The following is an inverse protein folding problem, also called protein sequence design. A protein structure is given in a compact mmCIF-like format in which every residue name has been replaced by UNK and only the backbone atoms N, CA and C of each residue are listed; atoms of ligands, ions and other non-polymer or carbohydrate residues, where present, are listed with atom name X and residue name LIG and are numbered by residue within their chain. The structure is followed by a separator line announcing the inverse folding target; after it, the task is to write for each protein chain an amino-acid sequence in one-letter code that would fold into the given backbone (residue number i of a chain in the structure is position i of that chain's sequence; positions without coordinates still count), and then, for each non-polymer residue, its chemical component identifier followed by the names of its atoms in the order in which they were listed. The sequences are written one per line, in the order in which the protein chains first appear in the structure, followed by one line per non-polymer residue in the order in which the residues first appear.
data_IF_469375298482
#
_entry.id   IF_469375298482
#
_cell.length_a   1.000
_cell.length_b   1.000
_cell.length_c   1.000
_cell.angle_alpha   90.00
_cell.angle_beta   90.00
_cell.angle_gamma   90.00
#
_symmetry.space_group_name_H-M   'P 1'
#
loop_
_entity.id
_entity.type
_entity.pdbx_description
1 polymer ?
#
# COMPACT_ATOMS: atom_id res chain seq x y z
N UNK A 1 -15.13 0.38 4.38
CA UNK A 1 -13.98 -0.39 4.28
C UNK A 1 -14.47 -1.51 3.15
N UNK A 2 -14.13 -2.33 2.80
CA UNK A 2 -15.06 -3.57 1.64
C UNK A 2 -14.69 -4.78 2.48
N UNK A 3 -14.07 -4.86 3.21
CA UNK A 3 -13.54 -5.81 4.42
C UNK A 3 -14.57 -5.82 5.52
N UNK A 4 -15.40 -5.09 6.21
CA UNK A 4 -16.13 -4.26 7.20
C UNK A 4 -17.25 -4.87 6.63
N UNK A 5 -17.44 -5.09 5.24
CA UNK A 5 -18.77 -5.01 4.78
C UNK A 5 -18.91 -6.68 4.41
N UNK A 6 -17.86 -7.43 4.55
CA UNK A 6 -18.01 -8.78 4.14
C UNK A 6 -17.79 -9.85 5.70
N UNK A 7 -17.27 -8.83 6.85
CA UNK A 7 -18.00 -9.79 7.82
C UNK A 7 -18.65 -10.40 8.28
N UNK A 8 -20.36 -9.35 8.36
CA UNK A 8 -21.43 -10.40 8.48
C UNK A 8 -21.59 -11.82 7.96
N UNK A 9 -21.11 -11.42 6.49
CA UNK A 9 -21.68 -12.16 5.69
C UNK A 9 -20.63 -13.45 5.38
N UNK A 10 -19.33 -13.28 6.20
CA UNK A 10 -18.69 -14.39 6.47
C UNK A 10 -18.99 -15.43 7.54
N UNK A 11 -19.52 -14.29 8.62
CA UNK A 11 -19.79 -15.28 10.11
C UNK A 11 -20.68 -15.86 9.90
N UNK A 12 -22.26 -15.00 9.39
CA UNK A 12 -23.17 -16.15 8.59
C UNK A 12 -23.46 -17.14 7.75
N UNK A 13 -22.06 -17.06 7.23
CA UNK A 13 -22.12 -18.48 5.53
C UNK A 13 -22.01 -19.68 6.43
N UNK A 14 -22.49 -21.14 5.87
CA UNK A 14 -22.05 -21.94 5.50
C UNK A 14 -20.56 -22.19 5.37
N UNK A 15 -20.17 -23.52 5.21
CA UNK A 15 -18.80 -23.68 5.02
C UNK A 15 -18.32 -23.97 3.32
N UNK A 16 -19.56 -24.41 2.67
CA UNK A 16 -19.77 -24.38 1.30
C UNK A 16 -19.53 -22.48 0.27
N UNK A 17 -20.76 -21.96 1.19
CA UNK A 17 -20.99 -20.58 0.85
C UNK A 17 -19.87 -19.62 0.97
N UNK A 18 -18.79 -19.95 2.44
CA UNK A 18 -17.80 -19.03 2.67
C UNK A 18 -16.66 -18.99 1.61
N UNK A 19 -16.36 -19.85 1.23
CA UNK A 19 -15.33 -20.16 -0.18
C UNK A 19 -15.42 -19.18 -0.89
N UNK A 20 -17.25 -19.05 -1.42
CA UNK A 20 -17.36 -18.03 -3.05
C UNK A 20 -17.47 -16.53 -2.30
N UNK A 21 -17.91 -16.04 -1.35
CA UNK A 21 -17.56 -15.06 -0.76
C UNK A 21 -16.18 -14.19 -0.58
N UNK A 22 -15.45 -15.74 0.21
CA UNK A 22 -13.93 -15.30 0.14
C UNK A 22 -13.42 -14.56 -1.35
N UNK A 23 -13.40 -15.78 -2.25
CA UNK A 23 -13.16 -15.84 -3.70
C UNK A 23 -13.87 -14.29 -4.24
N UNK A 24 -14.87 -13.93 -4.19
CA UNK A 24 -15.59 -12.69 -4.35
C UNK A 24 -14.75 -11.17 -3.63
N UNK A 25 -14.43 -11.16 -2.36
CA UNK A 25 -13.63 -10.33 -1.35
C UNK A 25 -12.41 -10.24 -2.05
N UNK A 26 -11.54 -11.21 -2.51
CA UNK A 26 -10.27 -11.39 -2.94
C UNK A 26 -10.20 -10.54 -4.51
N UNK A 27 -11.59 -10.89 -5.42
CA UNK A 27 -11.53 -9.98 -6.46
C UNK A 27 -11.83 -8.33 -6.58
N UNK A 28 -12.84 -8.13 -5.44
CA UNK A 28 -12.65 -6.87 -4.69
C UNK A 28 -11.32 -6.08 -4.67
N UNK A 29 -10.74 -6.46 -3.87
CA UNK A 29 -9.66 -6.43 -3.08
C UNK A 29 -8.58 -6.04 -4.36
N UNK A 30 -8.17 -6.96 -5.28
CA UNK A 30 -7.86 -7.00 -6.72
C UNK A 30 -7.90 -5.83 -7.67
N UNK A 31 -9.19 -6.07 -7.77
CA UNK A 31 -9.36 -4.68 -9.09
C UNK A 31 -9.60 -3.35 -8.25
N UNK A 32 -9.56 -3.13 -7.01
CA UNK A 32 -9.65 -2.04 -6.28
C UNK A 32 -8.64 -1.39 -6.84
N UNK A 33 -8.74 -0.35 -7.43
CA UNK A 33 -7.91 0.87 -8.16
C UNK A 33 -7.23 1.70 -6.58
N UNK A 34 -5.89 1.51 -6.26
CA UNK A 34 -5.27 2.38 -5.57
C UNK A 34 -4.84 3.81 -5.98
N UNK A 35 -5.74 4.92 -5.12
CA UNK A 35 -5.76 6.17 -5.27
C UNK A 35 -4.12 6.70 -5.45
N UNK A 36 -3.93 7.73 -6.64
CA UNK A 36 -2.72 8.00 -7.15
C UNK A 36 -2.69 9.27 -5.61
N UNK A 37 -1.02 9.02 -5.40
CA UNK A 37 -0.34 9.26 -4.28
C UNK A 37 1.26 10.00 -4.79
N UNK A 38 0.67 11.57 -5.35
CA UNK A 38 1.90 12.33 -5.74
C UNK A 38 2.61 12.91 -4.77
N UNK A 39 1.80 12.89 -3.70
CA UNK A 39 2.85 13.23 -2.53
C UNK A 39 3.88 12.06 -1.29
N UNK A 40 3.65 10.63 -2.32
CA UNK A 40 4.35 9.52 -1.51
C UNK A 40 5.87 9.44 -2.29
N UNK A 41 6.67 11.21 -3.15
CA UNK A 41 8.06 10.83 -3.30
C UNK A 41 9.12 11.09 -2.21
N UNK A 42 9.93 10.10 -1.67
CA UNK A 42 10.69 9.56 -0.73
C UNK A 42 11.78 9.24 -1.40
N UNK A 43 13.05 10.45 -0.89
CA UNK A 43 14.40 10.52 -1.54
C UNK A 43 15.17 8.76 -1.01
N UNK A 44 15.26 8.28 -2.28
CA UNK A 44 15.97 6.87 -2.87
C UNK A 44 17.56 7.32 -1.80
N UNK A 45 17.98 7.08 -0.97
CA UNK A 45 18.65 7.25 0.05
C UNK A 45 18.94 6.46 1.07
N UNK A 46 20.60 6.33 1.10
CA UNK A 46 20.74 5.71 2.48
C UNK A 46 21.24 5.78 3.54
N UNK A 47 21.06 5.64 5.02
CA UNK A 47 21.95 5.78 6.25
C UNK A 47 23.04 5.76 6.20
N UNK A 48 23.50 4.32 6.15
CA UNK A 48 24.96 4.26 6.61
C UNK A 48 25.28 2.58 6.18
N UNK A 49 23.96 1.71 5.45
CA UNK A 49 23.93 -0.19 5.42
C UNK A 49 24.33 0.17 3.83
N UNK A 50 25.23 -0.70 3.45
CA UNK A 50 25.84 -1.08 2.17
C UNK A 50 24.17 -1.69 1.29
N UNK A 51 23.71 -1.12 0.16
CA UNK A 51 23.07 -1.71 -0.71
C UNK A 51 23.20 -1.23 -1.83
N UNK A 52 22.88 -0.82 -3.37
CA UNK A 52 22.83 0.10 -4.29
C UNK A 52 22.29 1.54 -4.50
N UNK A 53 22.39 2.72 -3.80
CA UNK A 53 21.70 4.14 -3.80
C UNK A 53 22.87 4.47 -2.48
N UNK A 54 22.72 5.75 -2.97
CA UNK A 54 23.88 7.46 -2.55
C UNK A 54 23.47 7.33 -0.84
N UNK A 55 24.40 7.81 -0.50
CA UNK A 55 24.23 7.86 1.31
C UNK A 55 23.43 9.43 1.21
N UNK A 56 22.74 9.32 2.22
CA UNK A 56 22.01 10.29 3.08
C UNK A 56 22.76 11.37 3.25
N UNK A 57 23.26 12.72 2.37
CA UNK A 57 24.19 13.84 2.72
C UNK A 57 23.55 14.73 3.80
N UNK A 58 22.03 14.85 2.97
CA UNK A 58 21.54 16.02 3.77
C UNK A 58 20.02 15.38 4.22
N UNK A 59 19.27 16.11 5.29
CA UNK A 59 18.29 15.99 6.35
C UNK A 59 17.10 15.58 5.34
N UNK A 60 16.35 14.22 5.25
CA UNK A 60 15.46 13.62 4.76
C UNK A 60 14.44 15.27 4.15
N UNK A 61 14.14 16.04 4.99
CA UNK A 61 13.09 16.71 4.77
C UNK A 61 13.47 17.53 3.36
N UNK A 62 14.95 17.98 3.06
CA UNK A 62 15.59 18.88 2.07
C UNK A 62 15.06 18.25 0.92
N UNK A 63 15.74 17.10 0.95
CA UNK A 63 15.69 16.14 0.09
C UNK A 63 14.31 15.79 -0.75
N UNK A 64 13.32 15.52 -0.14
CA UNK A 64 12.32 15.79 -0.53
C UNK A 64 11.57 16.59 -1.13
N UNK A 65 12.12 17.85 -0.82
CA UNK A 65 11.91 19.32 -1.30
C UNK A 65 12.08 19.19 -2.43
N UNK A 66 14.03 18.90 -2.83
CA UNK A 66 14.34 18.98 -4.22
C UNK A 66 13.76 17.79 -5.28
N UNK A 67 12.96 16.72 -5.00
CA UNK A 67 12.23 15.86 -5.58
C UNK A 67 11.05 16.49 -6.20
N UNK A 68 10.03 17.49 -5.12
CA UNK A 68 8.86 18.32 -5.60
C UNK A 68 9.35 19.14 -6.54
N UNK A 69 10.72 19.70 -7.05
CA UNK A 69 10.97 20.85 -8.00
C UNK A 69 11.37 20.49 -9.11
N UNK A 70 11.77 19.13 -9.02
CA UNK A 70 12.34 18.35 -10.65
C UNK A 70 10.87 17.89 -10.98
#
# INVERSE_FOLDING_TARGET
HHLNNFIPELLAATSTKRLKIYRTLLKVIAHKAVPDRPARNEPRVRKRRPKAYPLMTKPRHELRKQLQTA
#
